data_IF_980176901276
#
_entry.id   IF_980176901276
#
_cell.length_a   1.000
_cell.length_b   1.000
_cell.length_c   1.000
_cell.angle_alpha   90.00
_cell.angle_beta   90.00
_cell.angle_gamma   90.00
#
_symmetry.space_group_name_H-M   'P 1'
#
loop_
_entity.id
_entity.type
_entity.pdbx_description
1 polymer ?
#
# COMPACT_ATOMS: atom_id res chain seq x y z
N UNK A 1 22.24 10.63 -35.42
CA UNK A 1 22.80 9.49 -33.90
C UNK A 1 21.58 9.40 -33.55
N UNK A 2 21.39 7.96 -33.45
CA UNK A 2 20.78 7.32 -32.79
C UNK A 2 20.49 5.45 -33.46
N UNK A 3 21.78 5.25 -33.26
CA UNK A 3 21.85 3.91 -33.63
C UNK A 3 21.43 2.85 -32.16
N UNK A 4 20.87 1.33 -32.62
CA UNK A 4 20.73 0.26 -32.01
C UNK A 4 20.82 0.03 -30.54
N UNK A 5 19.82 -0.59 -29.85
CA UNK A 5 19.04 -1.27 -28.98
C UNK A 5 18.93 -2.93 -29.80
N UNK A 6 19.92 -3.85 -29.45
CA UNK A 6 19.62 -4.82 -30.02
C UNK A 6 18.51 -5.61 -29.11
N UNK A 7 17.50 -5.57 -29.80
CA UNK A 7 16.25 -6.11 -28.87
C UNK A 7 17.19 -7.59 -28.77
N UNK A 8 17.14 -7.77 -27.37
CA UNK A 8 17.40 -9.51 -26.90
C UNK A 8 15.43 -10.02 -27.77
N UNK A 9 16.40 -10.87 -28.33
CA UNK A 9 15.42 -11.90 -28.60
C UNK A 9 14.72 -13.16 -27.51
N UNK A 10 14.23 -12.90 -26.77
CA UNK A 10 13.90 -13.96 -26.07
C UNK A 10 13.10 -14.93 -26.87
N UNK A 11 14.20 -16.10 -27.43
CA UNK A 11 13.72 -17.33 -28.16
C UNK A 11 11.96 -17.69 -27.22
N UNK A 12 11.63 -17.26 -28.23
CA UNK A 12 9.97 -17.62 -27.30
C UNK A 12 9.92 -19.19 -28.10
N UNK A 13 10.41 -20.44 -27.27
CA UNK A 13 10.18 -21.68 -27.41
C UNK A 13 8.62 -21.73 -27.15
N UNK A 14 8.14 -21.91 -27.88
CA UNK A 14 6.98 -22.44 -28.21
C UNK A 14 6.15 -23.38 -26.98
N UNK A 15 5.40 -23.08 -26.32
CA UNK A 15 4.89 -23.59 -25.12
C UNK A 15 4.63 -25.61 -25.33
N UNK A 16 4.01 -25.80 -26.50
CA UNK A 16 4.62 -27.27 -27.21
C UNK A 16 5.98 -27.95 -27.08
N UNK A 17 7.37 -27.04 -27.50
CA UNK A 17 8.47 -27.24 -27.58
C UNK A 17 8.88 -27.12 -26.14
N UNK A 18 8.58 -26.41 -24.74
CA UNK A 18 8.79 -26.71 -23.23
C UNK A 18 8.60 -28.14 -23.08
N UNK A 19 7.04 -28.48 -22.89
CA UNK A 19 6.58 -29.90 -22.37
C UNK A 19 7.44 -31.12 -23.53
N UNK A 20 7.87 -30.68 -24.68
CA UNK A 20 8.62 -31.65 -25.25
C UNK A 20 10.24 -31.75 -24.74
N UNK A 21 10.83 -30.68 -24.28
CA UNK A 21 12.08 -30.65 -23.54
C UNK A 21 11.87 -31.52 -22.52
N UNK A 22 10.59 -30.87 -21.51
CA UNK A 22 10.57 -31.46 -20.55
C UNK A 22 10.46 -32.79 -20.44
N UNK A 23 9.66 -33.54 -21.66
CA UNK A 23 9.27 -34.80 -21.65
C UNK A 23 10.99 -35.99 -22.04
N UNK A 24 11.11 -34.45 -22.44
CA UNK A 24 12.85 -35.38 -23.30
C UNK A 24 13.89 -35.53 -21.68
N UNK A 25 14.01 -34.28 -21.24
CA UNK A 25 14.56 -34.40 -19.75
C UNK A 25 14.10 -35.65 -18.84
N UNK A 26 13.14 -35.37 -18.60
CA UNK A 26 12.15 -36.91 -17.67
C UNK A 26 12.95 -38.29 -18.36
N UNK A 27 12.82 -38.44 -19.53
CA UNK A 27 13.38 -39.70 -20.09
C UNK A 27 14.49 -39.58 -19.95
N UNK A 28 15.21 -38.64 -20.32
CA UNK A 28 17.00 -39.23 -20.13
C UNK A 28 17.65 -39.26 -18.74
N UNK A 29 16.95 -38.45 -17.86
CA UNK A 29 16.94 -38.90 -16.37
C UNK A 29 16.56 -40.28 -15.67
N UNK A 30 15.40 -40.90 -16.67
CA UNK A 30 14.92 -42.51 -16.29
C UNK A 30 15.57 -43.19 -16.44
N UNK A 31 16.21 -42.98 -17.56
CA UNK A 31 17.68 -43.81 -17.87
C UNK A 31 18.92 -44.28 -16.85
N UNK A 32 18.70 -42.81 -16.86
CA UNK A 32 20.37 -42.99 -16.06
C UNK A 32 20.18 -43.39 -14.45
N UNK A 33 18.83 -43.27 -14.01
CA UNK A 33 18.38 -43.43 -12.73
C UNK A 33 18.72 -45.19 -12.32
N UNK A 34 18.29 -45.65 -13.51
CA UNK A 34 17.84 -47.50 -13.84
C UNK A 34 19.13 -47.85 -14.20
N UNK A 35 19.93 -47.23 -14.45
CA UNK A 35 21.85 -47.46 -14.50
C UNK A 35 22.85 -47.49 -13.01
N UNK A 36 22.10 -46.54 -12.02
CA UNK A 36 22.37 -46.49 -10.95
C UNK A 36 22.86 -47.63 -9.85
N UNK A 37 23.81 -47.89 -9.32
CA UNK A 37 24.06 -48.19 -8.00
C UNK A 37 23.26 -48.24 -6.81
N UNK A 38 23.12 -49.01 -5.77
CA UNK A 38 21.61 -49.14 -4.70
C UNK A 38 22.41 -47.78 -3.72
N UNK A 39 23.24 -47.47 -3.69
CA UNK A 39 24.68 -46.55 -2.94
C UNK A 39 24.39 -45.16 -3.44
N UNK A 40 24.41 -44.92 -5.13
CA UNK A 40 24.22 -43.58 -5.58
C UNK A 40 22.81 -43.15 -5.88
N UNK A 41 22.31 -44.24 -5.71
CA UNK A 41 20.71 -43.92 -5.75
C UNK A 41 20.33 -43.17 -4.84
N UNK A 42 20.48 -44.05 -3.52
CA UNK A 42 20.19 -43.16 -2.28
C UNK A 42 20.69 -41.79 -2.21
N UNK A 43 22.09 -41.85 -2.83
CA UNK A 43 22.72 -40.16 -2.46
C UNK A 43 21.84 -39.01 -3.48
N UNK A 44 21.85 -39.95 -5.01
CA UNK A 44 20.78 -38.99 -5.30
C UNK A 44 19.29 -38.12 -4.90
N UNK A 45 18.72 -39.39 -4.30
CA UNK A 45 17.32 -38.92 -3.52
C UNK A 45 17.77 -38.71 -2.06
N UNK A 46 18.67 -38.52 -1.94
CA UNK A 46 19.23 -37.23 -0.64
C UNK A 46 19.20 -35.95 -0.97
N UNK A 47 19.38 -35.92 -2.04
CA UNK A 47 20.08 -34.63 -2.93
C UNK A 47 18.58 -33.96 -3.26
N UNK A 48 17.81 -34.63 -3.98
CA UNK A 48 16.43 -34.47 -4.35
C UNK A 48 15.52 -34.13 -3.31
N UNK A 49 15.41 -34.70 -2.35
CA UNK A 49 15.09 -34.18 -0.76
C UNK A 49 15.39 -33.01 -0.10
N UNK A 50 16.92 -33.10 -0.57
CA UNK A 50 17.62 -31.53 -0.26
C UNK A 50 16.94 -30.34 -1.15
N UNK A 51 16.97 -30.64 -2.24
CA UNK A 51 16.69 -29.62 -3.21
C UNK A 51 15.36 -29.61 -2.94
N UNK A 52 14.24 -30.09 -2.81
CA UNK A 52 12.80 -30.09 -2.55
C UNK A 52 12.25 -29.20 -1.26
N UNK A 53 13.22 -29.74 -0.06
CA UNK A 53 12.91 -28.94 0.86
C UNK A 53 13.50 -27.45 0.74
N UNK A 54 14.61 -26.98 0.03
CA UNK A 54 15.18 -26.00 0.04
C UNK A 54 13.97 -24.78 -1.20
N UNK A 55 14.02 -25.52 -1.96
CA UNK A 55 12.55 -24.54 -2.89
C UNK A 55 11.22 -24.65 -2.30
N UNK A 56 10.78 -25.45 -1.10
CA UNK A 56 9.42 -25.67 -0.71
C UNK A 56 9.84 -24.21 0.61
N UNK A 57 10.81 -23.90 0.83
CA UNK A 57 11.39 -22.75 1.88
C UNK A 57 11.27 -21.90 0.78
N UNK A 58 12.07 -21.50 0.04
CA UNK A 58 12.36 -20.38 -0.91
C UNK A 58 10.98 -19.84 -1.21
N UNK A 59 9.93 -20.74 -1.90
CA UNK A 59 8.67 -20.87 -1.73
C UNK A 59 7.00 -20.04 -1.09
N UNK A 60 7.54 -20.62 0.11
CA UNK A 60 6.92 -19.92 1.42
C UNK A 60 7.47 -18.72 1.45
N UNK A 61 8.79 -18.16 1.72
CA UNK A 61 9.27 -17.00 1.76
C UNK A 61 8.89 -16.14 0.60
N UNK A 62 8.77 -16.87 -1.24
CA UNK A 62 8.13 -15.77 -1.66
C UNK A 62 6.73 -15.55 -1.70
N UNK A 63 5.78 -16.28 -1.45
CA UNK A 63 4.65 -16.47 -0.72
C UNK A 63 4.19 -15.31 0.48
N UNK A 64 4.81 -15.46 1.49
CA UNK A 64 4.93 -14.68 2.28
C UNK A 64 4.92 -12.90 2.06
N UNK A 65 5.85 -12.87 1.31
CA UNK A 65 6.63 -11.63 0.53
C UNK A 65 5.45 -11.39 -0.43
N UNK A 66 4.90 -11.62 -0.90
CA UNK A 66 3.59 -11.87 -2.27
C UNK A 66 2.33 -11.06 -0.99
N UNK A 67 2.46 -11.57 -0.22
CA UNK A 67 1.56 -11.58 1.05
C UNK A 67 1.32 -9.69 1.69
N UNK A 68 2.28 -10.05 2.17
CA UNK A 68 2.63 -8.38 2.62
C UNK A 68 2.96 -7.15 1.27
N UNK A 69 3.06 -7.30 0.51
CA UNK A 69 3.05 -6.71 -0.81
C UNK A 69 1.78 -6.24 -1.10
N UNK A 70 0.97 -7.61 -1.16
CA UNK A 70 -0.80 -7.20 -1.66
C UNK A 70 -1.04 -6.38 -0.13
N UNK A 71 -1.02 -7.00 0.97
CA UNK A 71 -1.83 -5.88 1.96
C UNK A 71 -1.38 -4.72 2.03
N UNK A 72 -0.12 -4.23 1.59
CA UNK A 72 0.54 -2.55 1.56
C UNK A 72 -0.22 -2.39 0.19
N UNK A 73 -0.37 -2.57 -0.93
CA UNK A 73 -1.39 -2.28 -1.95
C UNK A 73 -2.66 -2.06 -1.89
N UNK A 74 -3.37 -2.93 -1.15
CA UNK A 74 -4.81 -2.90 -0.59
C UNK A 74 -5.22 -1.76 0.28
N UNK A 75 -4.23 -1.32 1.16
CA UNK A 75 -3.99 -0.32 2.43
C UNK A 75 -3.72 0.52 1.48
N UNK A 76 -2.52 1.13 0.58
CA UNK A 76 -2.54 2.46 -0.43
C UNK A 76 -3.98 2.92 -1.39
N UNK A 77 -4.37 1.54 -1.93
CA UNK A 77 -5.58 1.69 -2.74
C UNK A 77 -6.75 2.22 -1.73
N UNK A 78 -7.20 2.11 -0.98
CA UNK A 78 -8.39 2.15 -0.07
C UNK A 78 -8.31 3.24 0.58
N UNK A 79 -6.90 4.38 0.71
CA UNK A 79 -6.52 5.08 0.94
C UNK A 79 -6.82 6.15 -0.27
N UNK A 80 -6.18 6.04 -1.35
CA UNK A 80 -6.19 6.32 -2.45
C UNK A 80 -8.03 6.84 -2.70
N UNK A 81 -8.40 5.49 -2.90
CA UNK A 81 -10.42 5.53 -2.79
C UNK A 81 -11.02 6.42 -2.37
N UNK A 82 -10.77 6.56 -0.76
CA UNK A 82 -11.71 7.79 0.14
C UNK A 82 -11.18 8.80 -0.03
N UNK A 83 -10.18 9.14 -0.10
CA UNK A 83 -9.75 10.19 -0.68
C UNK A 83 -9.72 10.83 -1.50
N UNK A 84 -10.10 10.25 -3.16
CA UNK A 84 -10.77 10.59 -3.94
C UNK A 84 -12.25 11.16 -4.18
N UNK A 85 -12.86 10.24 -3.12
CA UNK A 85 -14.40 10.67 -2.77
C UNK A 85 -14.76 11.53 -2.12
N UNK A 86 -13.93 12.06 -0.74
CA UNK A 86 -13.64 12.94 -0.07
C UNK A 86 -13.68 14.01 -0.84
N UNK A 87 -12.50 14.28 -1.85
CA UNK A 87 -11.84 15.26 -2.17
C UNK A 87 -12.84 15.63 -3.40
N UNK A 88 -13.92 15.08 -3.89
CA UNK A 88 -14.93 14.76 -4.85
C UNK A 88 -16.34 15.26 -4.31
N UNK A 89 -16.62 14.84 -2.98
CA UNK A 89 -17.94 15.58 -2.26
C UNK A 89 -17.34 16.92 -2.04
N UNK A 90 -15.91 17.47 -1.18
CA UNK A 90 -15.70 18.83 -1.50
C UNK A 90 -15.78 19.90 -2.19
N UNK A 91 -15.05 19.21 -3.61
CA UNK A 91 -15.49 19.91 -4.71
C UNK A 91 -16.94 20.13 -5.14
N UNK A 92 -18.02 18.89 -5.24
CA UNK A 92 -19.74 19.49 -5.19
C UNK A 92 -20.00 20.33 -4.60
N UNK A 93 -19.41 20.48 -3.19
CA UNK A 93 -20.03 21.26 -1.97
C UNK A 93 -19.41 22.83 -2.50
N UNK A 94 -18.42 23.24 -2.92
CA UNK A 94 -17.59 23.93 -2.94
C UNK A 94 -18.43 24.47 -4.59
N UNK A 95 -18.70 24.22 -5.61
CA UNK A 95 -19.81 24.51 -6.60
C UNK A 95 -21.19 24.79 -6.21
N UNK A 96 -21.68 24.26 -5.47
CA UNK A 96 -23.06 24.57 -4.90
C UNK A 96 -23.19 25.53 -3.91
N UNK A 97 -22.00 26.10 -3.08
CA UNK A 97 -21.86 27.31 -2.44
C UNK A 97 -21.43 28.39 -3.37
N UNK A 98 -20.82 28.38 -4.47
CA UNK A 98 -20.39 29.57 -5.44
C UNK A 98 -21.96 29.95 -6.40
N UNK A 99 -23.14 28.84 -6.87
CA UNK A 99 -24.23 28.80 -7.13
C UNK A 99 -24.93 29.75 -6.33
N UNK A 100 -25.30 29.36 -5.34
CA UNK A 100 -26.17 30.28 -4.48
C UNK A 100 -25.72 30.99 -3.80
N UNK A 101 -24.20 31.45 -3.88
CA UNK A 101 -23.62 33.06 -4.21
C UNK A 101 -24.41 34.17 -4.82
N UNK A 102 -24.42 33.27 -6.04
CA UNK A 102 -24.84 34.11 -7.52
C UNK A 102 -26.52 34.62 -7.37
N UNK A 103 -27.31 33.43 -6.66
CA UNK A 103 -28.63 33.44 -6.52
C UNK A 103 -29.05 34.00 -5.18
N UNK A 104 -28.58 33.89 -3.95
CA UNK A 104 -29.25 34.85 -2.86
C UNK A 104 -28.37 35.52 -2.16
N UNK A 105 -28.67 36.66 -2.43
CA UNK A 105 -28.22 37.56 -0.83
C UNK A 105 -29.09 37.45 0.15
N UNK A 106 -28.66 36.56 1.32
CA UNK A 106 -29.17 36.73 2.65
C UNK A 106 -28.76 35.20 3.33
N UNK A 107 -27.88 35.87 4.30
CA UNK A 107 -27.15 34.84 5.42
C UNK A 107 -28.54 34.34 6.12
N UNK A 108 -28.26 32.95 6.48
CA UNK A 108 -28.20 32.35 8.26
C UNK A 108 -28.21 30.54 8.15
N UNK A 109 -27.43 30.04 8.47
CA UNK A 109 -27.59 28.62 9.23
C UNK A 109 -27.29 27.32 8.35
N UNK A 110 -25.71 27.22 8.95
CA UNK A 110 -25.53 26.14 7.82
C UNK A 110 -23.64 25.60 8.47
N UNK A 111 -23.90 26.30 9.81
CA UNK A 111 -22.24 26.60 9.98
C UNK A 111 -21.80 24.95 10.83
N UNK A 112 -22.54 24.17 10.68
CA UNK A 112 -21.93 22.63 11.78
C UNK A 112 -21.95 21.81 10.44
N UNK A 113 -22.43 21.61 9.70
CA UNK A 113 -21.65 21.02 8.08
C UNK A 113 -21.05 21.55 7.54
N UNK A 114 -20.32 22.47 7.89
CA UNK A 114 -19.46 23.57 6.65
C UNK A 114 -18.11 23.03 7.52
N UNK A 115 -17.96 22.49 8.65
CA UNK A 115 -16.42 22.75 9.33
C UNK A 115 -16.06 21.02 9.05
N UNK A 116 -16.74 19.90 9.00
CA UNK A 116 -16.08 18.60 8.93
C UNK A 116 -15.79 18.91 7.12
N UNK A 117 -16.53 19.31 6.04
CA UNK A 117 -16.06 19.51 5.09
C UNK A 117 -14.83 20.51 4.55
N UNK A 118 -14.34 21.02 5.64
CA UNK A 118 -13.25 22.13 5.19
C UNK A 118 -12.31 21.70 6.01
N UNK A 119 -12.03 20.71 6.87
CA UNK A 119 -10.81 20.10 7.63
C UNK A 119 -9.96 19.38 7.14
N UNK A 120 -8.39 20.14 7.08
CA UNK A 120 -7.34 19.24 6.74
C UNK A 120 -6.64 18.33 7.49
N UNK A 121 -6.67 17.23 7.37
CA UNK A 121 -5.66 16.40 8.16
C UNK A 121 -4.19 16.94 8.21
N UNK A 122 -3.77 17.02 9.16
CA UNK A 122 -2.54 17.35 9.72
C UNK A 122 -1.57 16.52 8.99
N UNK A 123 -0.09 17.25 8.48
CA UNK A 123 0.67 16.09 8.09
C UNK A 123 2.03 16.36 8.19
N UNK A 124 3.07 15.98 9.10
CA UNK A 124 4.25 16.12 9.17
C UNK A 124 4.97 15.54 8.01
N UNK A 125 5.56 16.45 7.37
CA UNK A 125 6.53 15.67 5.97
C UNK A 125 7.49 15.10 6.33
N UNK A 126 7.81 14.31 7.29
CA UNK A 126 9.31 13.51 7.74
C UNK A 126 9.79 13.03 6.09
N UNK A 127 11.12 12.80 6.20
CA UNK A 127 11.98 11.91 5.31
C UNK A 127 11.09 10.82 4.71
N UNK A 128 10.62 11.23 3.71
CA UNK A 128 9.56 9.71 3.00
C UNK A 128 8.37 10.67 2.81
N UNK A 129 7.90 9.12 2.01
CA UNK A 129 6.18 9.29 2.18
C UNK A 129 5.31 8.66 3.43
N UNK A 130 4.18 8.92 3.66
CA UNK A 130 3.47 8.43 4.84
C UNK A 130 3.90 7.10 5.36
N UNK A 131 3.52 6.78 6.22
CA UNK A 131 3.83 5.61 6.83
C UNK A 131 2.63 4.38 6.19
N UNK A 132 2.46 3.05 5.89
CA UNK A 132 1.46 2.23 6.19
C UNK A 132 0.67 2.47 7.35
N UNK A 133 1.14 2.15 8.71
CA UNK A 133 0.18 3.31 9.87
C UNK A 133 -0.32 4.10 9.33
N UNK A 134 0.42 5.43 8.94
CA UNK A 134 -0.58 6.53 9.17
C UNK A 134 -1.48 6.77 8.02
N UNK A 135 -1.41 5.86 6.44
CA UNK A 135 -2.06 5.59 6.13
C UNK A 135 -3.89 4.98 5.98
N UNK A 136 -3.39 4.16 7.34
CA UNK A 136 -4.78 3.92 8.19
C UNK A 136 -5.15 4.50 8.99
N UNK A 137 -4.30 5.33 9.66
CA UNK A 137 -5.07 6.37 10.06
C UNK A 137 -6.17 7.37 9.26
N UNK A 138 -4.71 7.87 8.04
CA UNK A 138 -5.82 8.63 7.28
C UNK A 138 -7.42 8.28 6.91
N UNK A 139 -6.89 7.01 6.37
CA UNK A 139 -8.09 6.17 5.62
C UNK A 139 -9.70 6.56 6.91
N UNK A 140 -9.21 5.96 8.03
CA UNK A 140 -9.96 6.00 9.03
C UNK A 140 -10.81 7.37 9.42
N UNK A 141 -10.18 8.36 9.82
CA UNK A 141 -10.50 9.76 9.32
C UNK A 141 -11.20 10.29 8.38
N UNK A 142 -10.50 10.09 7.05
CA UNK A 142 -11.39 10.50 5.50
C UNK A 142 -12.92 9.45 5.69
N UNK A 143 -12.97 8.03 5.75
CA UNK A 143 -13.99 7.73 6.24
C UNK A 143 -15.16 8.40 6.79
N UNK A 144 -14.37 8.79 8.19
CA UNK A 144 -15.30 9.40 9.30
C UNK A 144 -15.93 10.82 8.37
N UNK A 145 -15.03 11.74 7.64
CA UNK A 145 -15.22 12.98 6.77
C UNK A 145 -16.26 12.73 5.73
N UNK A 146 -16.26 11.75 5.13
CA UNK A 146 -17.33 10.99 4.18
C UNK A 146 -18.17 10.69 4.33
N UNK A 147 -18.34 10.24 5.79
CA UNK A 147 -20.09 9.78 6.09
C UNK A 147 -20.19 11.04 7.49
N UNK A 148 -19.92 12.09 7.13
CA UNK A 148 -20.54 13.74 8.23
C UNK A 148 -20.02 12.73 9.49
N UNK A 149 -19.39 12.01 10.23
CA UNK A 149 -19.36 10.93 11.35
C UNK A 149 -18.88 11.89 12.31
N UNK A 150 -19.49 12.21 13.46
CA UNK A 150 -19.39 12.37 15.19
C UNK A 150 -17.94 12.53 15.32
N UNK A 151 -17.49 11.29 15.01
CA UNK A 151 -15.86 11.04 15.75
C UNK A 151 -14.76 11.50 14.52
N UNK A 152 -15.23 12.20 13.66
CA UNK A 152 -13.70 13.02 13.03
C UNK A 152 -13.08 14.06 13.87
N UNK A 153 -13.71 14.54 14.93
CA UNK A 153 -12.54 15.63 15.62
C UNK A 153 -12.21 14.86 16.72
N UNK A 154 -13.03 13.25 17.02
CA UNK A 154 -12.20 12.82 18.11
C UNK A 154 -10.61 11.91 17.53
N UNK A 155 -11.06 11.72 16.07
CA UNK A 155 -9.85 10.59 15.73
C UNK A 155 -8.60 12.02 14.87
N UNK A 156 -9.16 12.94 14.70
CA UNK A 156 -8.02 14.23 14.43
C UNK A 156 -7.51 14.31 15.82
N UNK A 157 -7.82 14.10 16.99
CA UNK A 157 -7.87 14.72 18.73
C UNK A 157 -6.48 13.55 18.52
N UNK A 158 -6.89 12.45 18.42
CA UNK A 158 -6.17 11.12 18.61
C UNK A 158 -4.77 11.35 18.47
N UNK A 159 -5.04 11.71 16.53
CA UNK A 159 -4.02 11.20 15.66
C UNK A 159 -3.08 12.23 15.47
N UNK A 160 -3.55 13.61 16.65
CA UNK A 160 -2.70 14.92 16.44
C UNK A 160 -2.05 14.97 17.89
N UNK A 161 -2.37 14.37 18.90
CA UNK A 161 -1.99 13.58 20.04
C UNK A 161 -0.96 12.32 20.42
N UNK A 162 -1.33 11.48 19.44
CA UNK A 162 -0.79 10.48 19.58
C UNK A 162 0.33 10.02 18.66
N UNK A 163 0.02 10.56 17.20
CA UNK A 163 1.44 10.66 16.30
C UNK A 163 2.32 11.33 16.26
N UNK A 164 2.20 12.31 17.59
CA UNK A 164 3.58 12.79 17.98
C UNK A 164 4.56 12.52 19.13
N UNK A 165 3.65 10.95 19.67
CA UNK A 165 4.55 10.36 20.80
C UNK A 165 6.42 10.43 20.48
N UNK A 166 6.40 10.69 19.56
CA UNK A 166 7.77 9.62 18.96
C UNK A 166 8.47 11.53 18.66
N UNK A 167 7.76 12.73 19.07
CA UNK A 167 8.67 14.43 19.02
C UNK A 167 8.24 14.50 20.23
N UNK A 168 8.99 13.78 21.14
CA UNK A 168 9.14 15.07 22.56
C UNK A 168 8.44 16.76 22.78
N UNK A 169 7.25 15.83 23.75
CA UNK A 169 7.27 17.62 24.53
C UNK A 169 8.19 18.88 24.62
N UNK A 170 7.76 19.69 23.74
CA UNK A 170 8.49 20.92 24.32
C UNK A 170 7.04 21.43 24.88
N UNK A 171 6.53 21.79 26.23
CA UNK A 171 5.97 22.48 26.67
C UNK A 171 6.17 24.24 26.47
N UNK A 172 5.17 24.52 25.88
CA UNK A 172 4.94 25.99 25.73
C UNK A 172 5.54 26.79 27.54
N UNK A 173 6.35 27.76 26.62
CA UNK A 173 6.49 28.96 28.00
C UNK A 173 6.14 29.98 27.29
N UNK A 174 4.84 30.59 27.85
CA UNK A 174 3.93 31.63 27.29
C UNK A 174 4.45 32.78 28.61
N UNK A 175 5.15 33.40 28.49
CA UNK A 175 5.93 34.46 29.62
C UNK A 175 4.73 35.84 29.23
N UNK A 176 3.66 35.35 30.29
CA UNK A 176 2.96 36.95 30.51
C UNK A 176 3.81 38.03 30.93
N UNK A 177 3.98 39.09 30.21
CA UNK A 177 4.52 40.38 30.72
C UNK A 177 3.28 41.37 30.67
N UNK A 178 2.48 41.35 31.87
CA UNK A 178 1.98 42.03 32.12
C UNK A 178 2.72 43.47 31.68
N UNK A 179 1.85 44.85 31.59
CA UNK A 179 2.22 46.16 31.33
C UNK A 179 2.96 46.52 32.95
N UNK A 180 3.44 47.28 33.55
CA UNK A 180 3.83 48.74 33.74
C UNK A 180 5.07 49.56 33.09
#
# INVERSE_FOLDING_TARGET
LLQDSPEMESERIAPHSELSLISQKTQRSHSRVRLMSALELNDELEDVETAIRRYSEELIQQLAFRDELEFEKEVKNSFIAVLIDVQNRQKVHREMLKKKRKMSGSERNGKNTLFCVTTVIPYERKHGPPSLQDLQIFTKILEAMRDDGDKVPSLLTDYILKGNSNQRMKSIQFKNRVLQ
#
